data_IF_022588696827
#
_entry.id   IF_022588696827
#
_cell.length_a   1.000
_cell.length_b   1.000
_cell.length_c   1.000
_cell.angle_alpha   90.00
_cell.angle_beta   90.00
_cell.angle_gamma   90.00
#
_symmetry.space_group_name_H-M   'P 1'
#
loop_
_entity.id
_entity.type
_entity.pdbx_description
1 polymer ?
#
# COMPACT_ATOMS: atom_id res chain seq x y z
N UNK A 1 -21.90 -65.90 15.14
CA UNK A 1 -20.98 -65.07 14.58
C UNK A 1 -21.02 -64.12 13.93
N UNK A 2 -20.88 -63.01 15.10
CA UNK A 2 -21.58 -61.85 14.38
C UNK A 2 -20.75 -61.42 13.33
N UNK A 3 -20.71 -60.77 12.13
CA UNK A 3 -20.01 -60.28 11.14
C UNK A 3 -19.95 -58.60 11.91
N UNK A 4 -18.12 -58.32 11.79
CA UNK A 4 -18.11 -56.82 12.04
C UNK A 4 -18.08 -56.17 10.86
N UNK A 5 -18.88 -54.79 10.58
CA UNK A 5 -18.59 -54.47 9.02
C UNK A 5 -17.97 -53.07 9.80
N UNK A 6 -16.75 -52.72 9.43
CA UNK A 6 -15.76 -51.67 9.87
C UNK A 6 -15.80 -50.64 8.72
N UNK A 7 -16.91 -49.68 8.86
CA UNK A 7 -17.17 -48.60 8.05
C UNK A 7 -15.72 -47.76 7.72
N UNK A 8 -15.27 -47.83 7.09
CA UNK A 8 -14.00 -46.66 6.72
C UNK A 8 -14.41 -45.56 5.91
N UNK A 9 -14.43 -44.68 6.87
CA UNK A 9 -14.84 -43.17 6.77
C UNK A 9 -13.40 -42.52 5.83
N UNK A 10 -13.70 -42.66 4.68
CA UNK A 10 -12.42 -41.84 3.63
C UNK A 10 -13.09 -40.22 3.72
N UNK A 11 -12.08 -39.81 4.61
CA UNK A 11 -12.11 -37.84 4.61
C UNK A 11 -11.21 -37.62 3.36
N UNK A 12 -12.34 -37.32 1.86
CA UNK A 12 -11.58 -36.84 1.11
C UNK A 12 -11.30 -35.17 1.75
N UNK A 13 -9.87 -34.73 1.97
CA UNK A 13 -9.26 -33.89 2.13
C UNK A 13 -8.78 -33.23 0.72
N UNK A 14 -10.12 -32.41 0.51
CA UNK A 14 -9.38 -31.48 -0.54
C UNK A 14 -8.77 -31.13 -0.30
N UNK A 15 -7.29 -30.62 -0.87
CA UNK A 15 -6.37 -29.89 -0.90
C UNK A 15 -6.76 -29.09 -2.31
N UNK A 16 -7.29 -27.44 -1.89
CA UNK A 16 -7.58 -26.46 -2.95
C UNK A 16 -6.58 -26.64 -3.07
N UNK A 17 -6.37 -26.70 -4.75
CA UNK A 17 -4.82 -26.18 -5.46
C UNK A 17 -4.92 -24.83 -5.45
N UNK A 18 -4.66 -23.70 -4.67
CA UNK A 18 -4.34 -22.06 -5.06
C UNK A 18 -3.26 -21.84 -6.00
N UNK A 19 -3.97 -21.54 -7.22
CA UNK A 19 -3.13 -21.14 -8.53
C UNK A 19 -2.59 -19.51 -7.88
N UNK A 20 -1.40 -19.47 -7.61
CA UNK A 20 -1.12 -18.18 -8.00
C UNK A 20 -0.93 -17.48 -9.36
N UNK A 21 -0.60 -15.88 -9.08
CA UNK A 21 -1.05 -15.33 -10.19
C UNK A 21 0.27 -13.92 -9.96
N UNK A 22 1.31 -14.31 -10.87
CA UNK A 22 2.03 -12.87 -11.25
C UNK A 22 1.45 -11.64 -11.61
N UNK A 23 1.87 -10.64 -10.92
CA UNK A 23 1.81 -9.41 -11.34
C UNK A 23 2.67 -8.72 -11.25
N UNK A 24 3.34 -7.66 -12.06
CA UNK A 24 4.24 -6.33 -12.16
C UNK A 24 2.96 -5.33 -11.86
N UNK A 25 3.56 -4.36 -10.81
CA UNK A 25 3.03 -3.14 -10.36
C UNK A 25 3.98 -2.26 -10.66
N UNK A 26 3.40 -1.05 -11.31
CA UNK A 26 4.35 0.17 -11.71
C UNK A 26 3.85 1.37 -10.98
N UNK A 27 4.71 2.31 -10.71
CA UNK A 27 4.63 3.73 -10.59
C UNK A 27 5.60 4.14 -11.03
N UNK A 28 4.67 5.31 -12.23
CA UNK A 28 5.46 6.37 -12.77
C UNK A 28 5.62 7.49 -11.66
N UNK A 29 7.02 8.11 -11.37
CA UNK A 29 7.40 9.17 -11.10
C UNK A 29 6.27 10.70 -11.91
N UNK A 30 5.81 11.39 -10.98
CA UNK A 30 5.11 12.87 -11.20
C UNK A 30 6.29 13.56 -10.98
N UNK A 31 5.66 15.20 -11.33
CA UNK A 31 6.28 16.40 -11.39
C UNK A 31 6.86 16.39 -9.92
N UNK A 32 5.95 15.77 -9.10
CA UNK A 32 6.69 16.61 -7.51
C UNK A 32 6.99 15.04 -6.97
N UNK A 33 7.24 14.07 -7.37
CA UNK A 33 8.28 13.01 -7.18
C UNK A 33 10.13 13.52 -7.33
N UNK A 34 10.29 13.80 -6.26
CA UNK A 34 11.23 15.34 -5.72
C UNK A 34 12.85 14.02 -5.51
N UNK A 35 13.83 13.55 -6.27
CA UNK A 35 14.73 13.16 -6.04
C UNK A 35 15.77 12.98 -4.42
N UNK A 36 15.00 14.33 -3.79
CA UNK A 36 16.28 15.02 -2.72
C UNK A 36 14.70 14.83 -1.40
N UNK A 37 13.90 14.57 -1.94
CA UNK A 37 12.96 14.11 -0.70
C UNK A 37 11.74 13.05 -1.35
N UNK A 38 12.26 12.50 -1.39
CA UNK A 38 11.23 11.11 -2.01
C UNK A 38 10.16 10.97 -1.13
N UNK A 39 9.06 10.55 -1.70
CA UNK A 39 7.39 10.21 -0.90
C UNK A 39 8.14 9.38 -0.46
N UNK A 40 6.78 9.34 0.51
CA UNK A 40 6.77 7.96 1.43
C UNK A 40 5.56 7.51 0.66
N UNK A 41 5.77 6.12 0.32
CA UNK A 41 4.94 5.11 -0.29
C UNK A 41 4.61 3.80 0.41
N UNK A 42 3.32 3.51 0.41
CA UNK A 42 2.95 2.42 0.64
C UNK A 42 1.67 1.82 -0.39
N UNK A 43 1.70 0.43 -0.43
CA UNK A 43 1.01 -0.38 -1.60
C UNK A 43 1.02 -1.47 -1.09
N UNK A 44 -0.45 -1.82 -0.89
CA UNK A 44 -1.13 -3.05 -0.19
C UNK A 44 -2.55 -3.36 -0.80
N UNK A 45 -2.63 -4.24 -0.27
CA UNK A 45 -4.24 -4.91 -0.53
C UNK A 45 -5.50 -5.20 0.38
N UNK A 46 -6.38 -5.03 -0.13
CA UNK A 46 -7.77 -5.65 0.94
C UNK A 46 -8.40 -6.40 0.37
N UNK A 47 -9.48 -7.42 0.92
CA UNK A 47 -9.98 -8.05 0.18
C UNK A 47 -11.78 -7.00 0.19
N UNK A 48 -12.60 -7.65 -1.02
CA UNK A 48 -13.84 -6.83 -1.87
C UNK A 48 -14.30 -6.46 -0.59
N UNK A 49 -14.40 -6.95 0.89
CA UNK A 49 -15.15 -5.81 1.82
C UNK A 49 -14.80 -4.94 2.21
N UNK A 50 -13.18 -4.38 2.33
CA UNK A 50 -12.24 -3.59 2.48
C UNK A 50 -11.42 -3.94 3.95
N UNK A 51 -11.36 -5.06 4.12
CA UNK A 51 -10.12 -5.25 5.25
C UNK A 51 -9.11 -6.16 4.46
N UNK A 52 -8.09 -5.44 5.29
CA UNK A 52 -6.26 -5.43 4.81
C UNK A 52 -6.10 -6.82 5.07
N UNK A 53 -5.47 -7.19 4.23
CA UNK A 53 -4.52 -8.36 3.50
C UNK A 53 -3.18 -8.73 4.07
N UNK A 54 -2.55 -7.95 3.06
CA UNK A 54 -0.99 -7.24 3.25
C UNK A 54 -0.25 -5.90 2.57
N UNK A 55 0.51 -5.87 2.98
CA UNK A 55 1.68 -4.81 2.83
C UNK A 55 2.25 -5.42 1.43
N UNK A 56 2.26 -5.09 -0.14
CA UNK A 56 3.60 -5.47 -0.95
C UNK A 56 4.57 -4.60 -1.18
N UNK A 57 4.32 -2.99 -0.53
CA UNK A 57 5.89 -2.29 -0.72
C UNK A 57 5.37 -1.39 -0.05
N UNK A 58 6.51 -0.61 0.85
CA UNK A 58 6.34 0.67 1.68
C UNK A 58 7.68 0.67 1.75
N UNK A 59 7.89 2.22 1.75
CA UNK A 59 9.23 2.80 1.80
C UNK A 59 9.63 3.15 3.39
N UNK A 60 11.09 3.29 3.74
CA UNK A 60 11.75 3.30 4.47
C UNK A 60 11.10 3.66 5.54
N UNK A 61 11.13 5.30 5.14
CA UNK A 61 10.64 6.33 5.85
C UNK A 61 9.32 6.12 6.53
N UNK A 62 8.37 5.88 6.39
CA UNK A 62 6.86 5.67 6.64
C UNK A 62 7.16 4.71 7.37
N UNK A 63 7.78 3.37 7.38
CA UNK A 63 7.90 2.25 8.40
C UNK A 63 9.09 2.06 9.30
N UNK A 64 10.26 2.92 9.60
CA UNK A 64 10.82 2.81 10.66
C UNK A 64 11.67 4.47 10.51
N UNK A 65 12.56 4.21 11.41
CA UNK A 65 13.69 5.46 11.23
C UNK A 65 14.54 5.76 10.46
N UNK A 66 15.04 6.18 9.57
CA UNK A 66 15.95 6.26 8.11
C UNK A 66 16.53 7.34 8.16
N UNK A 67 16.65 8.50 8.94
CA UNK A 67 17.49 9.06 9.26
C UNK A 67 17.61 9.73 11.02
N UNK A 68 18.85 10.34 11.03
CA UNK A 68 19.56 10.56 12.11
C UNK A 68 18.56 11.42 13.22
N UNK A 69 17.90 12.50 12.73
CA UNK A 69 16.45 13.51 13.93
C UNK A 69 15.26 13.05 13.70
N UNK A 70 15.12 11.96 13.08
CA UNK A 70 13.84 11.12 12.22
C UNK A 70 13.39 10.29 14.13
N UNK A 71 11.73 10.36 13.48
CA UNK A 71 11.06 9.68 14.71
C UNK A 71 11.78 7.71 14.98
N UNK A 72 11.73 7.23 16.28
CA UNK A 72 11.94 6.41 15.91
C UNK A 72 10.97 5.01 15.44
N UNK A 73 9.19 5.87 15.36
CA UNK A 73 8.56 4.89 15.21
C UNK A 73 7.79 5.81 13.58
N UNK A 74 9.40 6.17 12.91
CA UNK A 74 8.85 6.84 11.20
C UNK A 74 7.71 7.50 11.43
N UNK A 75 6.75 7.87 10.45
CA UNK A 75 6.16 8.80 10.19
C UNK A 75 4.49 7.98 9.84
N UNK A 76 3.99 7.38 10.81
CA UNK A 76 2.67 7.51 10.78
C UNK A 76 1.54 8.36 9.98
N UNK A 77 1.77 9.51 10.27
CA UNK A 77 0.97 10.71 10.02
C UNK A 77 1.30 10.27 8.17
N UNK A 78 2.29 10.10 7.20
CA UNK A 78 2.83 10.66 6.46
C UNK A 78 1.44 9.64 5.41
N UNK A 79 1.26 8.35 6.18
CA UNK A 79 0.38 7.74 5.48
C UNK A 79 -0.39 7.10 6.11
N UNK A 80 -1.60 7.59 6.88
CA UNK A 80 -2.83 7.60 7.68
C UNK A 80 -3.55 6.01 7.40
N UNK A 81 -3.99 6.55 5.75
CA UNK A 81 -4.94 5.30 6.06
C UNK A 81 -3.93 3.51 5.63
N UNK A 82 -3.04 3.59 5.13
CA UNK A 82 -2.09 2.61 5.18
C UNK A 82 -1.68 1.86 6.60
N UNK A 83 -1.48 3.19 7.27
CA UNK A 83 -0.50 2.99 9.03
C UNK A 83 -2.45 1.95 9.80
N UNK A 84 -2.80 2.89 9.14
CA UNK A 84 -4.92 2.19 10.30
C UNK A 84 -4.98 1.02 9.64
N UNK A 85 -5.03 0.70 8.36
CA UNK A 85 -5.87 -0.20 7.61
C UNK A 85 -4.68 -1.38 8.33
N UNK A 86 -3.34 -1.22 8.26
CA UNK A 86 -2.48 -2.26 8.62
C UNK A 86 -2.08 -2.30 9.78
N UNK A 87 -2.85 -1.98 10.97
CA UNK A 87 -2.32 -2.10 12.48
C UNK A 87 -1.13 -2.20 12.69
N UNK A 88 -0.33 -1.80 11.63
CA UNK A 88 1.68 -1.18 11.75
C UNK A 88 1.47 -0.79 12.81
N UNK A 89 2.59 -1.28 13.97
CA UNK A 89 3.19 -1.15 15.17
C UNK A 89 4.54 -0.85 14.70
N UNK A 90 5.47 0.23 14.96
CA UNK A 90 6.65 0.03 14.92
C UNK A 90 7.14 0.16 16.09
N UNK A 91 8.07 -1.15 16.17
CA UNK A 91 9.11 -1.47 17.22
C UNK A 91 9.88 -0.95 17.55
N UNK A 92 9.91 -0.19 18.97
CA UNK A 92 11.45 0.44 19.47
C UNK A 92 12.44 -0.30 18.91
N UNK A 93 12.97 -1.40 18.87
CA UNK A 93 13.73 -1.76 18.52
C UNK A 93 13.97 -2.99 17.57
N UNK A 94 12.75 -2.84 16.48
CA UNK A 94 12.63 -3.56 15.72
C UNK A 94 13.78 -3.77 14.33
N UNK A 95 14.41 -4.65 14.20
CA UNK A 95 15.18 -4.77 13.18
C UNK A 95 14.39 -4.79 11.80
N UNK A 96 15.43 -4.71 10.60
CA UNK A 96 14.28 -4.30 9.11
C UNK A 96 13.16 -5.43 9.41
N UNK A 97 13.83 -6.62 9.47
CA UNK A 97 12.95 -7.91 9.42
C UNK A 97 11.51 -8.17 10.26
N UNK A 98 10.96 -6.74 10.50
CA UNK A 98 9.97 -7.17 10.84
C UNK A 98 8.91 -7.42 10.00
N UNK A 99 8.45 -8.15 9.88
CA UNK A 99 7.14 -9.49 9.27
C UNK A 99 6.63 -8.88 8.00
N UNK A 100 7.04 -7.54 7.73
CA UNK A 100 5.78 -7.24 6.28
C UNK A 100 6.36 -8.05 5.43
N UNK A 101 5.52 -8.56 5.03
CA UNK A 101 6.12 -9.62 3.68
C UNK A 101 5.97 -8.53 2.58
N UNK A 102 6.84 -7.90 2.59
CA UNK A 102 6.85 -6.18 1.51
C UNK A 102 8.18 -6.31 1.10
N UNK A 103 8.29 -5.42 0.24
CA UNK A 103 9.28 -5.11 -0.31
C UNK A 103 9.63 -3.65 0.52
N UNK A 104 10.12 -3.54 1.52
CA UNK A 104 10.94 -2.58 2.25
C UNK A 104 12.31 -2.03 1.39
N UNK A 105 12.17 -0.82 0.45
CA UNK A 105 13.22 -0.33 -0.15
C UNK A 105 13.13 1.04 0.08
N UNK A 106 14.69 1.58 -0.10
CA UNK A 106 15.00 3.18 -0.32
C UNK A 106 13.93 3.62 -1.38
N UNK A 107 13.17 4.48 -1.50
CA UNK A 107 12.32 4.62 -2.62
C UNK A 107 12.95 5.16 -3.74
N UNK A 108 13.10 4.85 -4.81
CA UNK A 108 13.93 5.17 -6.42
C UNK A 108 14.01 6.33 -6.81
N UNK A 109 14.33 6.83 -7.34
CA UNK A 109 14.85 8.42 -7.75
C UNK A 109 13.58 8.43 -9.11
N UNK A 110 13.06 7.26 -9.21
CA UNK A 110 12.27 7.50 -10.92
C UNK A 110 11.13 7.08 -10.89
N UNK A 111 10.34 6.58 -9.93
CA UNK A 111 9.25 5.28 -9.89
C UNK A 111 9.29 4.17 -9.08
N UNK A 112 8.76 3.23 -9.02
CA UNK A 112 8.74 1.75 -8.21
C UNK A 112 8.19 0.60 -9.22
N UNK A 113 9.40 0.35 -9.63
CA UNK A 113 8.56 -1.50 -10.51
C UNK A 113 8.64 -2.88 -9.74
N UNK A 114 8.02 -3.61 -9.31
CA UNK A 114 8.11 -5.08 -8.74
C UNK A 114 7.53 -6.03 -9.03
N UNK A 115 7.69 -7.17 -9.02
CA UNK A 115 6.72 -8.07 -8.99
C UNK A 115 6.49 -9.13 -8.03
N UNK A 116 4.59 -9.61 -7.66
CA UNK A 116 4.44 -10.13 -6.28
C UNK A 116 3.78 -10.92 -7.03
N UNK A 117 3.41 -11.95 -6.40
CA UNK A 117 2.49 -13.29 -6.33
C UNK A 117 0.78 -13.30 -5.89
N UNK A 118 0.25 -13.12 -6.13
CA UNK A 118 -1.47 -13.06 -5.85
C UNK A 118 -2.24 -14.34 -5.89
N UNK A 119 -2.58 -15.03 -4.93
CA UNK A 119 -3.81 -15.94 -5.36
C UNK A 119 -4.77 -15.33 -6.00
N UNK A 120 -5.57 -16.68 -6.77
CA UNK A 120 -6.35 -16.15 -7.76
C UNK A 120 -7.99 -15.59 -6.75
N UNK A 121 -7.70 -14.44 -6.84
CA UNK A 121 -8.82 -14.30 -5.44
C UNK A 121 -9.53 -12.60 -6.12
N UNK A 122 -10.75 -11.89 -6.28
CA UNK A 122 -10.30 -10.69 -6.20
C UNK A 122 -9.93 -9.87 -4.96
N UNK A 123 -9.45 -8.47 -5.32
CA UNK A 123 -9.07 -7.71 -4.31
C UNK A 123 -9.14 -6.11 -4.40
N UNK A 124 -8.74 -5.20 -3.86
CA UNK A 124 -8.76 -4.22 -4.02
C UNK A 124 -7.02 -4.18 -3.58
N UNK A 125 -6.38 -3.13 -4.80
CA UNK A 125 -5.35 -2.48 -4.56
C UNK A 125 -5.47 -1.40 -4.24
N UNK A 126 -4.32 -0.08 -3.27
CA UNK A 126 -4.50 0.64 -3.03
C UNK A 126 -2.87 0.92 -2.81
N UNK A 127 -2.62 2.26 -2.90
CA UNK A 127 -1.04 3.20 -3.14
C UNK A 127 -1.69 4.07 -2.37
N UNK A 128 -0.66 4.50 -1.15
CA UNK A 128 -0.76 5.93 -0.87
C UNK A 128 0.12 6.86 -0.96
N UNK A 129 0.59 7.77 -1.07
CA UNK A 129 1.71 8.88 -1.40
C UNK A 129 1.72 10.21 -0.74
N UNK A 130 2.43 10.25 0.24
CA UNK A 130 2.62 11.69 0.51
C UNK A 130 4.29 12.11 0.37
N UNK A 131 4.78 13.70 0.02
CA UNK A 131 5.88 14.57 -0.32
C UNK A 131 5.84 15.10 0.82
N UNK A 132 6.82 15.02 2.01
CA UNK A 132 6.94 15.90 2.73
C UNK A 132 7.35 17.50 2.88
N UNK A 133 7.19 18.69 3.26
CA UNK A 133 7.36 19.83 3.42
C UNK A 133 6.78 20.36 1.80
N UNK A 134 5.59 19.32 1.21
CA UNK A 134 5.09 19.87 0.06
C UNK A 134 3.67 20.85 0.77
N UNK A 135 4.50 22.09 1.04
CA UNK A 135 3.40 23.15 1.44
C UNK A 135 3.09 24.06 0.25
N UNK A 136 1.84 24.69 0.23
CA UNK A 136 1.16 25.77 -0.40
C UNK A 136 0.19 26.87 0.44
N UNK A 137 -0.02 28.10 -0.21
CA UNK A 137 -0.79 28.90 0.62
C UNK A 137 -2.26 28.28 2.12
N UNK A 138 -2.47 26.93 1.08
CA UNK A 138 -3.89 26.37 1.98
C UNK A 138 -2.97 25.22 3.28
N UNK A 139 -2.45 24.66 2.50
CA UNK A 139 -1.41 23.90 3.44
C UNK A 139 -0.21 24.03 4.17
N UNK A 140 -0.11 25.21 4.81
CA UNK A 140 1.64 25.93 5.53
C UNK A 140 2.07 25.21 6.52
N UNK A 141 3.23 25.21 7.03
CA UNK A 141 4.00 24.63 8.09
C UNK A 141 3.46 24.43 9.03
N UNK A 142 2.68 26.01 9.67
CA UNK A 142 1.94 26.00 10.72
C UNK A 142 0.78 25.02 10.84
N UNK A 143 0.31 25.09 10.02
CA UNK A 143 -1.10 24.15 9.69
C UNK A 143 -0.75 22.54 9.20
N UNK A 144 0.17 22.43 8.81
CA UNK A 144 0.07 20.68 8.34
C UNK A 144 1.48 20.25 8.60
N UNK A 145 2.62 21.12 9.46
CA UNK A 145 3.38 20.86 10.13
C UNK A 145 4.51 19.83 9.04
N UNK A 146 4.99 18.66 9.26
CA UNK A 146 6.20 17.87 8.29
C UNK A 146 5.34 17.38 6.95
N UNK A 147 4.10 17.31 7.46
CA UNK A 147 3.41 16.52 6.06
C UNK A 147 3.59 17.58 4.91
N UNK A 148 3.19 18.53 4.87
CA UNK A 148 2.32 19.62 3.81
C UNK A 148 1.11 19.52 3.50
N UNK A 149 0.65 19.30 2.00
CA UNK A 149 -0.30 18.42 1.84
C UNK A 149 -0.70 17.02 2.44
N UNK A 150 -2.04 16.70 2.29
CA UNK A 150 -2.23 15.23 2.79
C UNK A 150 -1.59 14.40 1.86
N UNK A 151 -1.54 12.98 2.69
CA UNK A 151 -1.28 12.10 1.49
C UNK A 151 -2.44 11.61 0.24
N UNK A 152 -1.99 11.18 -0.43
CA UNK A 152 -3.07 10.79 -1.95
C UNK A 152 -3.10 9.29 -2.28
N UNK A 153 -4.35 8.65 -1.94
CA UNK A 153 -4.67 7.42 -2.35
C UNK A 153 -5.08 7.15 -3.80
N UNK A 154 -4.47 6.57 -4.46
CA UNK A 154 -5.26 5.75 -5.75
C UNK A 154 -5.41 4.37 -5.52
N UNK A 155 -6.43 3.81 -5.54
CA UNK A 155 -7.37 1.90 -5.60
C UNK A 155 -7.76 1.82 -7.43
N UNK A 156 -7.55 0.61 -7.12
CA UNK A 156 -8.28 -0.39 -8.43
C UNK A 156 -8.82 -1.42 -7.70
N UNK A 157 -9.72 -2.20 -8.44
CA UNK A 157 -10.41 -3.17 -8.47
C UNK A 157 -9.55 -4.05 -9.27
N UNK A 158 -8.61 -5.57 -8.19
CA UNK A 158 -8.32 -6.50 -9.30
C UNK A 158 -8.91 -7.66 -9.39
N UNK A 159 -9.25 -7.77 -10.33
CA UNK A 159 -10.56 -9.40 -10.74
C UNK A 159 -9.74 -10.63 -10.57
N UNK A 160 -10.27 -11.71 -9.71
CA UNK A 160 -9.63 -13.18 -9.69
C UNK A 160 -9.58 -13.72 -10.65
N UNK A 161 -9.67 -13.29 -11.98
CA UNK A 161 -9.53 -13.69 -13.45
C UNK A 161 -8.19 -13.22 -13.96
N UNK A 162 -7.47 -11.89 -13.03
CA UNK A 162 -6.80 -11.08 -14.32
C UNK A 162 -5.48 -11.51 -14.75
N UNK A 163 -5.18 -12.78 -14.36
CA UNK A 163 -3.88 -13.24 -14.91
C UNK A 163 -3.77 -13.71 -16.32
N UNK A 164 -5.04 -13.83 -16.86
CA UNK A 164 -5.60 -14.46 -17.74
C UNK A 164 -5.95 -13.07 -19.27
N UNK A 165 -5.51 -12.34 -18.66
CA UNK A 165 -5.41 -10.82 -19.74
C UNK A 165 -4.34 -10.29 -19.61
N UNK A 166 -3.39 -9.95 -20.71
CA UNK A 166 -2.48 -8.82 -20.96
C UNK A 166 -3.06 -7.11 -20.32
N UNK A 167 -4.28 -7.43 -20.01
CA UNK A 167 -4.56 -5.90 -19.98
C UNK A 167 -4.07 -5.32 -18.60
N UNK A 168 -4.12 -3.73 -18.79
CA UNK A 168 -3.29 -2.88 -17.46
C UNK A 168 -4.40 -2.20 -16.65
N UNK A 169 -4.43 -2.50 -15.56
CA UNK A 169 -5.25 -1.85 -14.69
C UNK A 169 -4.62 -0.70 -14.15
N UNK A 170 -5.35 0.34 -14.33
CA UNK A 170 -4.85 2.05 -13.65
C UNK A 170 -5.66 1.92 -12.52
N UNK A 171 -4.52 1.90 -11.25
CA UNK A 171 -5.41 2.87 -10.21
C UNK A 171 -6.16 4.24 -10.82
N UNK A 172 -7.60 4.70 -10.01
CA UNK A 172 -7.38 5.91 -10.05
C UNK A 172 -7.67 6.46 -8.68
N UNK A 173 -7.46 7.80 -8.51
CA UNK A 173 -7.39 8.45 -7.46
C UNK A 173 -8.78 8.62 -6.87
N UNK A 174 -8.79 8.16 -5.33
CA UNK A 174 -9.65 7.81 -4.38
C UNK A 174 -10.04 8.84 -3.44
N UNK A 175 -8.90 9.86 -3.02
CA UNK A 175 -9.33 11.02 -1.75
C UNK A 175 -7.83 11.04 -1.60
N UNK A 176 -8.02 11.69 -0.08
CA UNK A 176 -6.85 11.93 0.85
C UNK A 176 -7.27 11.11 2.25
N UNK A 177 -5.69 10.96 2.44
CA UNK A 177 -5.35 10.17 4.21
C UNK A 177 -5.93 11.69 5.37
N UNK A 178 -5.67 11.38 6.50
CA UNK A 178 -5.79 12.56 7.74
C UNK A 178 -4.71 13.54 7.16
N UNK A 179 -4.56 14.67 8.06
CA UNK A 179 -3.56 15.14 7.82
C UNK A 179 -2.95 15.36 8.65
N UNK A 180 -3.66 14.89 9.60
CA UNK A 180 -2.44 14.67 11.35
C UNK A 180 -2.36 13.41 11.55
N UNK A 181 -3.02 12.62 10.54
CA UNK A 181 -2.65 10.74 11.05
C UNK A 181 -3.95 10.63 12.02
N UNK A 182 -4.70 11.23 12.10
CA UNK A 182 -5.82 10.98 13.34
C UNK A 182 -6.88 9.56 12.81
N UNK A 183 -7.26 9.34 11.64
CA UNK A 183 -7.68 8.24 11.28
C UNK A 183 -7.42 7.73 10.04
N UNK A 184 -7.82 6.60 9.59
CA UNK A 184 -7.69 5.66 8.66
C UNK A 184 -8.53 6.00 7.19
N UNK A 185 -9.70 6.71 7.30
CA UNK A 185 -10.21 7.06 6.25
C UNK A 185 -9.79 7.79 5.05
N UNK A 186 -10.66 7.28 4.32
CA UNK A 186 -9.99 8.09 2.42
C UNK A 186 -11.37 9.29 2.63
N UNK A 187 -10.64 10.67 2.64
CA UNK A 187 -11.36 12.30 2.74
C UNK A 187 -11.54 12.38 1.35
N UNK A 188 -12.87 12.77 0.93
CA UNK A 188 -13.48 12.97 -0.85
C UNK A 188 -12.80 14.43 -1.16
N UNK A 189 -12.36 15.56 0.03
CA UNK A 189 -12.38 16.82 0.25
C UNK A 189 -10.78 16.88 -0.15
N UNK A 190 -10.93 17.90 -1.38
CA UNK A 190 -9.21 17.75 -2.68
C UNK A 190 -9.28 19.40 -2.54
N UNK A 191 -10.13 19.94 -1.44
CA UNK A 191 -10.05 21.94 -1.44
C UNK A 191 -8.05 21.86 -1.20
N UNK A 192 -7.52 22.71 -1.56
CA UNK A 192 -6.30 23.09 -1.57
C UNK A 192 -5.16 22.45 -2.04
N UNK A 193 -5.71 20.71 -2.40
CA UNK A 193 -4.43 20.31 -3.20
C UNK A 193 -4.22 20.70 -4.12
N UNK A 194 -2.80 20.76 -4.58
CA UNK A 194 -1.76 21.45 -5.45
C UNK A 194 -0.75 20.04 -6.31
N UNK A 195 0.25 20.42 -5.64
CA UNK A 195 1.33 19.24 -6.16
C UNK A 195 1.13 17.60 -5.20
N UNK A 196 0.67 17.98 -4.76
CA UNK A 196 0.47 16.36 -4.17
C UNK A 196 -0.75 15.29 -4.97
N UNK A 197 -1.12 16.01 -5.86
CA UNK A 197 -1.94 15.31 -7.02
C UNK A 197 -0.43 14.91 -7.82
N UNK A 198 -0.07 15.58 -8.45
CA UNK A 198 1.79 15.28 -8.83
C UNK A 198 3.01 14.45 -8.63
N UNK A 199 2.32 14.00 -7.47
CA UNK A 199 3.47 12.90 -7.16
C UNK A 199 3.45 11.45 -7.71
N UNK A 200 2.57 10.86 -8.77
CA UNK A 200 2.40 10.05 -9.55
C UNK A 200 2.26 10.61 -10.65
N UNK A 201 2.41 9.72 -12.07
CA UNK A 201 1.78 10.16 -13.38
C UNK A 201 0.83 8.67 -13.49
N UNK A 202 1.00 7.93 -12.70
CA UNK A 202 0.46 6.33 -13.15
C UNK A 202 0.93 5.29 -11.93
N UNK A 203 -0.12 4.63 -11.43
CA UNK A 203 -0.47 3.52 -10.82
C UNK A 203 -0.80 2.16 -11.50
N UNK A 204 0.03 1.49 -12.33
CA UNK A 204 -0.81 0.11 -12.59
C UNK A 204 -0.38 -1.41 -12.67
N UNK A 205 -1.40 -2.01 -12.64
CA UNK A 205 -0.72 -3.03 -12.17
C UNK A 205 -1.34 -4.45 -13.96
N UNK A 206 0.06 -5.07 -14.13
CA UNK A 206 -0.22 -5.66 -15.34
C UNK A 206 -0.31 -7.58 -15.01
N UNK A 207 -1.23 -8.34 -15.14
CA UNK A 207 -0.97 -9.91 -14.81
C UNK A 207 0.31 -10.08 -16.55
N UNK A 208 0.79 -11.10 -15.58
CA UNK A 208 1.87 -12.35 -16.39
C UNK A 208 1.37 -13.24 -16.77
#
# INVERSE_FOLDING_TARGET
MKKLIAMINLMFVCLGITFAKDITISVGAGDNWKAKREPQVAIWLEDTDGNYIKTLYVTERASHKSWIMGPKEGRPESLPVWYHASKFKPAKNAAPDLKLDAVTSATPKGGIIFETELEDKAYVLRAEFNTSFDYNDFYTKKTSGVNGQPSVIYEAAIPADFNKSSEEIRLTFSGTGALDGSDGLIHKNTEGLTTAQTIVKLVAVVGK
#
